data_IF_776076451752
#
_entry.id   IF_776076451752
#
_cell.length_a   1.000
_cell.length_b   1.000
_cell.length_c   1.000
_cell.angle_alpha   90.00
_cell.angle_beta   90.00
_cell.angle_gamma   90.00
#
_symmetry.space_group_name_H-M   'P 1'
#
loop_
_entity.id
_entity.type
_entity.pdbx_description
1 polymer ?
#
# COMPACT_ATOMS: atom_id res chain seq x y z
N UNK A 1 9.88 -21.44 -24.92
CA UNK A 1 9.67 -20.74 -25.81
C UNK A 1 9.23 -19.34 -25.93
N UNK A 2 7.86 -19.81 -26.63
CA UNK A 2 6.59 -19.19 -26.52
C UNK A 2 6.31 -18.32 -25.52
N UNK A 3 6.32 -18.21 -23.94
CA UNK A 3 6.24 -17.65 -22.55
C UNK A 3 7.16 -16.72 -23.00
N UNK A 4 9.16 -17.20 -22.94
CA UNK A 4 9.73 -16.07 -23.25
C UNK A 4 9.99 -14.50 -24.50
N UNK A 5 9.05 -15.39 -25.27
CA UNK A 5 8.73 -14.59 -26.50
C UNK A 5 7.66 -13.33 -25.84
N UNK A 6 6.56 -14.05 -25.39
CA UNK A 6 5.69 -13.11 -24.85
C UNK A 6 5.47 -12.18 -24.10
N UNK A 7 6.43 -12.65 -22.83
CA UNK A 7 7.31 -11.37 -22.06
C UNK A 7 8.00 -10.77 -22.69
N UNK A 8 8.81 -10.86 -23.42
CA UNK A 8 9.93 -10.14 -24.49
C UNK A 8 9.48 -9.16 -25.20
N UNK A 9 8.27 -9.32 -26.14
CA UNK A 9 7.62 -8.73 -26.66
C UNK A 9 6.56 -7.46 -25.61
N UNK A 10 5.88 -8.13 -24.78
CA UNK A 10 5.41 -7.34 -23.88
C UNK A 10 6.31 -6.38 -23.12
N UNK A 11 7.36 -6.30 -22.45
CA UNK A 11 8.54 -5.58 -21.69
C UNK A 11 9.34 -4.79 -22.86
N UNK A 12 8.72 -4.97 -24.44
CA UNK A 12 9.52 -4.02 -25.23
C UNK A 12 8.16 -3.47 -25.94
N UNK A 13 7.27 -2.35 -25.34
CA UNK A 13 6.53 -2.02 -25.89
C UNK A 13 7.03 -0.23 -25.67
N UNK A 14 7.31 0.47 -26.56
CA UNK A 14 7.90 1.60 -27.03
C UNK A 14 6.89 2.78 -26.36
N UNK A 15 6.88 3.23 -25.02
CA UNK A 15 6.66 4.81 -25.50
C UNK A 15 6.35 5.33 -26.19
N UNK A 16 4.99 6.20 -26.50
CA UNK A 16 4.97 6.80 -28.00
C UNK A 16 5.32 8.03 -27.75
N UNK A 17 6.99 7.96 -28.29
CA UNK A 17 7.91 9.22 -28.16
C UNK A 17 8.72 9.84 -26.98
N UNK A 18 7.67 9.55 -26.04
CA UNK A 18 8.03 10.81 -24.92
C UNK A 18 9.25 9.84 -23.29
N UNK A 19 10.27 10.26 -23.60
CA UNK A 19 11.38 9.34 -22.72
C UNK A 19 12.22 8.36 -22.77
N UNK A 20 13.36 8.18 -22.75
CA UNK A 20 14.72 7.43 -22.49
C UNK A 20 14.75 5.94 -21.80
N UNK A 21 13.61 5.74 -20.89
CA UNK A 21 13.76 4.99 -19.46
C UNK A 21 13.14 3.63 -20.12
N UNK A 22 14.44 2.81 -19.59
CA UNK A 22 14.46 1.37 -19.46
C UNK A 22 12.83 0.89 -18.98
N UNK A 23 12.29 0.20 -19.65
CA UNK A 23 11.11 -0.44 -19.99
C UNK A 23 11.08 -1.95 -18.81
N UNK A 24 12.18 -2.16 -18.58
CA UNK A 24 12.43 -4.08 -18.43
C UNK A 24 11.20 -4.65 -17.54
N UNK A 25 10.58 -3.63 -16.91
CA UNK A 25 8.72 -4.34 -16.73
C UNK A 25 7.84 -3.47 -17.56
N UNK A 26 7.42 -3.62 -18.72
CA UNK A 26 5.73 -2.59 -18.96
C UNK A 26 4.69 -3.32 -17.93
N UNK A 27 4.56 -4.54 -17.20
CA UNK A 27 3.44 -5.07 -16.78
C UNK A 27 3.64 -3.87 -15.31
N UNK A 28 2.67 -3.04 -14.91
CA UNK A 28 2.19 -2.28 -13.75
C UNK A 28 2.46 -3.48 -12.67
N UNK A 29 1.51 -4.59 -12.55
CA UNK A 29 1.90 -5.37 -11.19
C UNK A 29 2.96 -5.82 -10.99
N UNK A 30 3.92 -6.28 -12.26
CA UNK A 30 5.25 -6.66 -11.14
C UNK A 30 5.78 -5.55 -11.01
N UNK A 31 5.76 -4.39 -11.23
CA UNK A 31 6.83 -3.06 -10.74
C UNK A 31 6.05 -3.28 -9.62
N UNK A 32 4.71 -3.37 -9.19
CA UNK A 32 4.06 -2.75 -7.97
C UNK A 32 4.79 -3.96 -6.92
N UNK A 33 4.75 -5.57 -7.39
CA UNK A 33 5.29 -6.57 -6.48
C UNK A 33 6.50 -5.97 -5.94
N UNK A 34 7.62 -5.38 -7.05
CA UNK A 34 8.91 -5.62 -6.75
C UNK A 34 8.85 -4.37 -5.45
N UNK A 35 8.23 -3.05 -5.94
CA UNK A 35 8.05 -2.28 -5.21
C UNK A 35 7.41 -2.53 -3.66
N UNK A 36 6.76 -3.61 -3.96
CA UNK A 36 5.80 -4.10 -2.35
C UNK A 36 7.11 -4.62 -1.18
N UNK A 37 8.29 -5.23 -2.07
CA UNK A 37 9.18 -5.90 -1.77
C UNK A 37 10.37 -5.13 -0.97
N UNK A 38 10.76 -3.93 -1.58
CA UNK A 38 11.16 -3.00 -1.01
C UNK A 38 10.86 -2.06 -0.26
N UNK A 39 9.81 -1.70 -0.22
CA UNK A 39 8.93 -1.72 1.27
C UNK A 39 8.71 -2.56 2.22
N UNK A 40 9.47 -3.75 2.16
CA UNK A 40 9.22 -4.58 3.08
C UNK A 40 10.34 -4.54 3.87
N UNK A 41 11.67 -4.28 3.36
CA UNK A 41 12.99 -3.79 4.32
C UNK A 41 12.94 -2.69 4.89
N UNK A 42 11.92 -2.17 4.97
CA UNK A 42 11.73 -0.78 6.06
C UNK A 42 11.17 -1.42 7.56
N UNK A 43 11.15 -2.49 7.60
CA UNK A 43 11.06 -3.34 8.68
C UNK A 43 11.46 -4.30 9.43
N UNK A 44 12.10 -4.36 10.81
CA UNK A 44 13.19 -5.01 11.43
C UNK A 44 12.77 -6.79 11.05
N UNK A 45 13.76 -7.42 11.19
CA UNK A 45 13.48 -8.79 10.68
C UNK A 45 12.97 -9.86 11.79
N UNK A 46 13.71 -8.94 13.11
CA UNK A 46 13.49 -9.43 14.50
C UNK A 46 12.52 -9.33 15.17
N UNK A 47 11.86 -8.10 14.70
CA UNK A 47 10.62 -7.60 15.23
C UNK A 47 9.94 -6.81 13.94
N UNK A 48 9.16 -7.75 13.57
CA UNK A 48 8.21 -7.40 12.45
C UNK A 48 7.53 -6.69 12.19
N UNK A 49 6.91 -5.92 13.09
CA UNK A 49 6.29 -4.58 13.55
C UNK A 49 6.64 -3.39 13.36
N UNK A 50 8.04 -3.35 13.86
CA UNK A 50 9.17 -2.45 14.06
C UNK A 50 9.56 -1.78 12.61
N UNK A 51 9.71 -0.53 12.18
CA UNK A 51 10.20 0.13 11.35
C UNK A 51 11.70 0.39 11.89
N UNK A 52 12.66 0.33 11.12
CA UNK A 52 13.94 0.41 11.03
C UNK A 52 14.38 1.81 11.62
N UNK A 53 15.00 1.99 12.33
CA UNK A 53 15.53 3.63 12.90
C UNK A 53 15.91 4.22 11.68
N UNK A 54 16.63 3.52 10.62
CA UNK A 54 16.88 4.61 9.38
C UNK A 54 15.84 4.51 8.03
N UNK A 55 14.56 4.42 8.89
CA UNK A 55 13.79 4.15 7.36
C UNK A 55 13.60 5.34 6.97
N UNK A 56 13.91 6.30 6.93
CA UNK A 56 14.11 7.97 5.98
C UNK A 56 15.39 7.28 4.90
N UNK A 57 16.71 7.47 5.25
CA UNK A 57 17.64 6.94 4.55
C UNK A 57 17.45 5.63 3.56
N UNK A 58 16.81 5.12 3.82
CA UNK A 58 16.04 3.46 3.30
C UNK A 58 15.09 3.71 1.76
N UNK A 59 14.09 4.53 2.67
CA UNK A 59 13.07 5.47 1.70
C UNK A 59 13.56 6.88 0.39
N UNK A 60 14.74 7.16 1.17
CA UNK A 60 15.46 8.13 0.16
C UNK A 60 16.41 6.92 -1.18
N UNK A 61 17.12 6.07 -0.78
CA UNK A 61 16.72 5.05 -1.22
C UNK A 61 16.37 4.26 -2.39
N UNK A 62 14.74 3.60 -1.75
CA UNK A 62 13.89 3.00 -2.24
C UNK A 62 13.37 4.14 -3.58
N UNK A 63 12.94 5.52 -3.34
CA UNK A 63 12.55 6.48 -4.08
C UNK A 63 13.42 6.39 -5.12
N UNK A 64 14.86 6.42 -5.19
CA UNK A 64 15.50 6.32 -6.29
C UNK A 64 15.03 5.39 -7.74
N UNK A 65 14.05 4.19 -7.22
CA UNK A 65 13.81 3.44 -7.89
C UNK A 65 12.63 3.53 -8.70
N UNK A 66 11.83 4.64 -8.50
CA UNK A 66 11.09 5.48 -8.70
C UNK A 66 10.96 5.88 -10.22
N UNK A 67 12.16 6.20 -11.46
CA UNK A 67 11.93 6.38 -12.66
C UNK A 67 11.84 4.71 -12.80
N UNK A 68 12.46 3.81 -13.02
CA UNK A 68 12.83 2.80 -13.17
C UNK A 68 11.48 1.85 -12.81
N UNK A 69 10.52 1.65 -11.95
CA UNK A 69 9.86 1.28 -11.52
C UNK A 69 8.21 1.58 -12.12
N UNK A 70 8.10 2.83 -12.68
CA UNK A 70 7.06 3.87 -12.81
C UNK A 70 6.10 4.40 -11.51
N UNK A 71 6.88 4.50 -10.35
CA UNK A 71 6.06 4.44 -8.85
C UNK A 71 6.17 6.11 -8.96
N UNK A 72 5.39 6.58 -8.38
CA UNK A 72 4.98 8.37 -8.22
C UNK A 72 4.51 8.10 -6.84
N UNK A 73 4.72 9.67 -5.88
CA UNK A 73 3.86 9.45 -4.75
C UNK A 73 2.89 9.19 -4.54
N UNK A 74 1.50 9.20 -5.20
CA UNK A 74 0.14 8.23 -4.71
C UNK A 74 0.45 7.23 -4.76
N UNK A 75 1.16 6.45 -5.68
CA UNK A 75 1.42 5.17 -5.84
C UNK A 75 2.14 4.90 -4.78
N UNK A 76 3.38 5.26 -4.29
CA UNK A 76 3.85 5.51 -3.03
C UNK A 76 3.20 4.94 -1.82
N UNK A 77 2.47 6.03 -1.70
CA UNK A 77 1.08 6.58 -0.49
C UNK A 77 0.46 5.29 -0.24
N UNK A 78 -0.27 4.85 -1.66
CA UNK A 78 -0.81 3.79 -1.68
C UNK A 78 -0.09 2.31 -1.05
N UNK A 79 0.75 2.43 -1.81
CA UNK A 79 1.28 0.84 -1.67
C UNK A 79 2.01 0.69 -0.40
N UNK A 80 2.58 1.90 0.38
CA UNK A 80 3.29 1.82 1.80
C UNK A 80 1.80 1.82 2.61
N UNK A 81 0.70 2.15 2.71
CA UNK A 81 -0.56 1.83 3.37
C UNK A 81 -1.07 0.46 3.83
N UNK A 82 -0.59 -0.41 2.51
CA UNK A 82 -0.98 -1.56 1.96
C UNK A 82 -0.03 -2.22 3.28
N UNK A 83 1.50 -2.04 2.62
CA UNK A 83 2.50 -2.88 3.50
C UNK A 83 2.35 -2.39 4.44
N UNK A 84 1.78 -1.53 5.60
CA UNK A 84 2.15 -1.34 6.84
C UNK A 84 0.73 -1.81 7.30
N UNK A 85 -0.03 -1.98 6.32
CA UNK A 85 -1.65 -2.82 6.73
C UNK A 85 -0.84 -4.39 7.24
N UNK A 86 -0.56 -5.06 6.38
CA UNK A 86 -0.34 -6.26 6.18
C UNK A 86 1.00 -6.46 6.87
N UNK A 87 1.62 -5.64 7.44
CA UNK A 87 2.55 -6.12 8.52
C UNK A 87 1.55 -5.89 10.06
N UNK A 88 0.81 -5.04 10.24
CA UNK A 88 0.07 -4.64 11.18
C UNK A 88 -0.68 -6.36 11.59
N UNK A 89 -1.32 -7.13 10.30
CA UNK A 89 -1.67 -8.41 10.43
C UNK A 89 -0.68 -9.53 10.70
N UNK A 90 0.19 -8.92 10.36
CA UNK A 90 1.47 -10.61 10.45
C UNK A 90 1.79 -10.34 11.42
N UNK A 91 1.96 -9.06 12.31
CA UNK A 91 2.89 -8.82 13.63
C UNK A 91 1.76 -9.22 14.72
N UNK A 92 0.29 -10.15 14.68
CA UNK A 92 -0.58 -10.01 15.36
C UNK A 92 -1.34 -8.96 16.09
N UNK A 93 -1.17 -7.99 15.39
CA UNK A 93 -1.90 -6.86 15.83
C UNK A 93 -2.42 -5.97 16.97
N UNK A 94 -1.14 -5.66 17.27
CA UNK A 94 -0.96 -5.39 18.86
C UNK A 94 0.45 -4.39 18.89
N UNK A 95 0.47 -3.86 17.59
CA UNK A 95 1.34 -2.31 17.50
C UNK A 95 0.00 -1.33 17.59
N UNK A 96 0.27 -0.94 18.35
CA UNK A 96 -0.66 0.93 18.14
C UNK A 96 0.01 1.88 17.75
N UNK A 97 1.61 2.10 17.73
CA UNK A 97 2.28 2.82 17.01
C UNK A 97 2.47 2.75 15.42
N UNK A 98 2.52 1.25 14.72
CA UNK A 98 2.21 1.11 13.50
C UNK A 98 0.57 1.32 13.13
N UNK A 99 -0.73 0.94 13.66
CA UNK A 99 -1.94 1.35 13.64
C UNK A 99 -1.70 2.89 13.51
N UNK A 100 -0.96 3.43 13.99
CA UNK A 100 -1.00 5.34 14.18
C UNK A 100 -0.09 5.77 12.74
N UNK A 101 0.61 5.16 12.61
CA UNK A 101 1.58 5.10 10.72
C UNK A 101 0.39 5.18 10.00
N UNK A 102 -0.29 3.58 9.70
CA UNK A 102 -1.56 3.40 9.12
C UNK A 102 -2.00 4.85 8.82
N UNK A 103 -3.28 5.18 10.28
CA UNK A 103 -3.69 6.29 10.13
C UNK A 103 -3.19 7.35 8.63
N UNK A 104 -2.30 8.00 9.67
CA UNK A 104 -1.33 9.17 9.23
C UNK A 104 -1.05 8.53 7.54
N UNK A 105 -0.54 7.72 7.34
CA UNK A 105 -0.53 7.52 5.52
C UNK A 105 -1.92 7.19 5.13
N UNK A 106 -2.92 6.74 5.54
CA UNK A 106 -4.41 6.55 4.77
C UNK A 106 -4.59 8.16 4.87
N UNK A 107 -4.29 9.37 5.50
CA UNK A 107 -4.90 10.50 5.62
C UNK A 107 -4.37 11.08 3.93
N UNK A 108 -2.86 10.98 3.58
CA UNK A 108 -2.21 11.31 2.63
C UNK A 108 -3.07 10.48 1.30
N UNK A 109 -3.32 9.33 1.56
CA UNK A 109 -4.16 8.86 0.40
C UNK A 109 -5.28 9.35 0.54
N UNK A 110 -5.94 9.76 1.24
CA UNK A 110 -7.31 10.46 1.09
C UNK A 110 -7.13 11.51 0.28
N UNK A 111 -6.07 12.45 0.45
CA UNK A 111 -5.47 13.66 -0.06
C UNK A 111 -5.13 13.21 -1.70
N UNK A 112 -4.86 12.53 -2.04
CA UNK A 112 -4.25 11.94 -3.37
C UNK A 112 -5.46 11.10 -4.09
N UNK A 113 -6.46 10.75 -3.62
CA UNK A 113 -7.60 10.42 -4.35
C UNK A 113 -8.21 11.36 -4.55
N UNK A 114 -9.09 12.63 -4.11
CA UNK A 114 -9.06 13.66 -4.40
C UNK A 114 -8.87 14.59 -5.81
N UNK A 115 -7.16 14.10 -5.89
CA UNK A 115 -6.64 15.17 -6.72
C UNK A 115 -6.74 14.63 -8.14
N UNK A 116 -6.50 12.74 -7.96
CA UNK A 116 -6.22 11.97 -9.74
C UNK A 116 -7.38 11.91 -10.20
N UNK A 117 -7.42 11.51 -11.27
CA UNK A 117 -8.46 11.02 -11.79
C UNK A 117 -7.81 9.79 -12.63
N UNK A 118 -6.94 8.85 -12.74
CA UNK A 118 -5.86 7.85 -13.26
C UNK A 118 -6.84 6.90 -12.90
N UNK A 119 -7.55 6.21 -13.97
CA UNK A 119 -8.09 5.06 -13.83
C UNK A 119 -7.19 3.85 -13.37
N UNK A 120 -6.46 3.92 -13.55
CA UNK A 120 -5.46 3.17 -12.64
C UNK A 120 -5.26 3.22 -11.19
N UNK A 121 -4.44 3.83 -11.03
CA UNK A 121 -4.48 4.53 -9.49
C UNK A 121 -6.25 4.27 -8.96
N UNK A 122 -6.95 4.52 -8.94
CA UNK A 122 -8.45 4.41 -8.59
C UNK A 122 -8.73 3.48 -8.43
N UNK A 123 -8.71 2.24 -9.54
CA UNK A 123 -8.99 0.88 -9.56
C UNK A 123 -7.47 -0.02 -8.30
N UNK A 124 -6.76 0.35 -8.21
CA UNK A 124 -5.95 0.12 -7.09
C UNK A 124 -6.30 0.53 -5.67
N UNK A 125 -6.61 1.88 -5.63
CA UNK A 125 -7.16 2.30 -4.70
C UNK A 125 -7.90 2.01 -4.20
N UNK A 126 -9.16 1.50 -4.98
CA UNK A 126 -10.68 0.94 -4.86
C UNK A 126 -10.37 -0.72 -4.13
N UNK A 127 -9.67 -1.56 -4.63
CA UNK A 127 -9.12 -2.60 -4.39
C UNK A 127 -8.68 -3.15 -2.82
N UNK A 128 -7.24 -2.06 -2.68
CA UNK A 128 -6.71 -2.15 -1.36
C UNK A 128 -7.85 -1.45 -0.07
N UNK A 129 -8.49 -0.16 -0.64
CA UNK A 129 -9.17 0.31 0.81
C UNK A 129 -10.60 -1.04 1.04
N UNK A 130 -11.09 -1.88 0.03
CA UNK A 130 -11.77 -2.47 0.24
C UNK A 130 -11.62 -3.13 0.71
N UNK A 131 -10.40 -4.08 0.59
CA UNK A 131 -10.22 -5.06 1.44
C UNK A 131 -9.26 -4.91 2.95
N UNK A 132 -9.07 -3.58 3.28
CA UNK A 132 -8.61 -3.20 4.55
C UNK A 132 -9.85 -3.11 5.19
N UNK A 133 -11.17 -2.31 4.61
CA UNK A 133 -12.28 -2.17 4.76
C UNK A 133 -13.11 -3.40 5.72
N UNK A 134 -13.15 -4.44 4.68
CA UNK A 134 -13.64 -5.85 4.95
C UNK A 134 -13.07 -6.48 6.00
N UNK A 135 -11.61 -6.37 5.86
CA UNK A 135 -11.09 -6.85 7.32
C UNK A 135 -11.47 -5.94 8.56
N UNK A 136 -11.34 -4.69 8.74
CA UNK A 136 -11.85 -4.23 9.83
C UNK A 136 -12.95 -4.17 10.08
N UNK A 137 -14.14 -4.58 9.23
CA UNK A 137 -15.34 -5.19 9.60
C UNK A 137 -15.71 -6.27 10.03
N UNK A 138 -14.92 -7.28 10.02
CA UNK A 138 -15.30 -8.65 10.46
C UNK A 138 -15.00 -8.80 11.50
N UNK A 139 -13.43 -7.72 11.67
CA UNK A 139 -13.43 -8.14 13.53
C UNK A 139 -14.69 -7.05 14.28
N UNK A 140 -15.00 -5.94 13.80
CA UNK A 140 -15.87 -5.06 14.72
C UNK A 140 -17.19 -5.88 14.74
N UNK A 141 -17.57 -6.61 13.78
CA UNK A 141 -18.96 -7.83 13.71
C UNK A 141 -18.57 -8.83 14.88
N UNK A 142 -17.19 -9.19 15.14
CA UNK A 142 -17.27 -10.37 16.05
C UNK A 142 -16.13 -9.99 17.09
N UNK A 143 -16.33 -8.55 17.73
CA UNK A 143 -15.62 -8.04 18.26
C UNK A 143 -15.26 -8.52 19.49
N UNK A 144 -16.50 -9.36 19.84
CA UNK A 144 -16.20 -10.22 21.70
C UNK A 144 -15.26 -11.01 21.34
N UNK A 145 -14.82 -11.78 19.94
CA UNK A 145 -14.30 -12.80 20.09
C UNK A 145 -12.57 -12.61 19.56
N UNK A 146 -12.73 -11.23 18.88
CA UNK A 146 -11.36 -10.17 18.77
C UNK A 146 -10.83 -9.45 19.70
N UNK A 147 -11.14 -8.61 20.43
CA UNK A 147 -10.92 -7.85 21.48
C UNK A 147 -11.08 -8.66 22.89
N UNK A 148 -9.53 -8.43 23.52
CA UNK A 148 -9.62 -8.76 24.74
C UNK A 148 -9.03 -8.04 25.22
N UNK A 149 -8.57 -8.46 26.77
CA UNK A 149 -7.74 -7.17 28.07
C UNK A 149 -6.58 -7.21 26.96
N UNK A 150 -5.79 -7.83 26.47
CA UNK A 150 -4.56 -7.62 25.89
C UNK A 150 -4.52 -6.37 24.72
N UNK A 151 -5.79 -6.74 23.90
CA UNK A 151 -5.38 -6.14 22.39
C UNK A 151 -6.49 -4.94 22.36
N UNK A 152 -7.50 -4.96 23.27
CA UNK A 152 -8.37 -3.89 23.07
C UNK A 152 -8.57 -2.75 22.63
N UNK A 153 -7.15 -2.15 23.68
CA UNK A 153 -6.37 -0.89 23.06
C UNK A 153 -6.44 -0.19 21.40
N UNK A 154 -5.91 -1.40 21.12
CA UNK A 154 -6.31 -1.49 19.37
C UNK A 154 -7.34 -0.56 18.56
N UNK A 155 -8.66 -1.60 19.38
CA UNK A 155 -9.99 -1.06 18.52
C UNK A 155 -10.15 0.44 18.03
N UNK A 156 -10.17 1.52 18.92
CA UNK A 156 -10.22 2.61 18.51
C UNK A 156 -9.55 3.18 17.03
N UNK A 157 -8.42 2.62 16.70
CA UNK A 157 -7.16 3.15 15.78
C UNK A 157 -7.87 1.97 14.70
N UNK A 158 -7.79 0.61 14.84
CA UNK A 158 -8.97 0.23 13.84
C UNK A 158 -10.15 0.61 13.15
N UNK A 159 -11.24 1.39 14.18
CA UNK A 159 -12.09 2.13 13.79
C UNK A 159 -11.71 3.33 12.78
N UNK A 160 -10.62 3.93 13.50
CA UNK A 160 -10.26 5.06 12.76
C UNK A 160 -10.13 4.81 11.39
N UNK A 161 -9.06 3.46 11.12
CA UNK A 161 -8.53 3.24 9.95
C UNK A 161 -10.16 2.52 9.05
N UNK A 162 -10.54 2.14 9.35
CA UNK A 162 -12.21 1.66 8.84
C UNK A 162 -12.98 2.98 8.26
N UNK A 163 -13.39 3.92 8.99
CA UNK A 163 -13.90 4.81 9.07
C UNK A 163 -13.27 5.92 7.85
N UNK A 164 -11.87 6.07 7.93
CA UNK A 164 -10.98 6.64 7.14
C UNK A 164 -11.47 6.14 5.86
N UNK A 165 -10.92 4.30 5.51
CA UNK A 165 -11.42 3.55 4.14
C UNK A 165 -12.32 3.88 3.33
N UNK A 166 -14.01 3.63 4.38
CA UNK A 166 -15.01 3.73 4.06
C UNK A 166 -15.42 5.05 3.09
N UNK A 167 -14.77 6.15 4.31
CA UNK A 167 -15.01 7.59 3.98
C UNK A 167 -14.31 8.06 2.05
N UNK A 168 -12.84 7.13 1.92
CA UNK A 168 -12.48 7.44 0.63
C UNK A 168 -13.03 6.61 -0.69
N UNK A 169 -13.49 5.60 -0.15
CA UNK A 169 -14.29 5.13 -1.30
C UNK A 169 -16.01 5.17 -1.98
N UNK A 170 -16.01 5.64 -0.81
CA UNK A 170 -17.31 6.80 -0.81
C UNK A 170 -17.29 7.70 -2.04
N UNK A 171 -16.45 8.84 -1.39
CA UNK A 171 -16.23 9.54 -2.26
C UNK A 171 -15.48 9.50 -3.46
N UNK A 172 -14.94 8.24 -4.06
CA UNK A 172 -14.34 8.09 -5.15
C UNK A 172 -15.46 7.45 -5.86
N UNK A 173 -16.02 6.33 -5.26
CA UNK A 173 -17.16 6.12 -6.79
C UNK A 173 -18.20 7.42 -6.77
N UNK A 174 -18.19 8.49 -5.81
CA UNK A 174 -18.91 9.95 -6.55
C UNK A 174 -18.60 10.60 -7.83
N UNK A 175 -17.11 10.28 -7.74
CA UNK A 175 -16.37 11.41 -8.89
C UNK A 175 -16.28 10.52 -10.37
#
# INVERSE_FOLDING_TARGET
QLLRSAVVALACRSSDGLLDCCHWADGFPLNLCLYEKLLEACFDVSYESAIIEEVDELMDLIKKTWPILGINQMLHNLCFSWVLFDRFIASGQVDNELLSTIDGQLEEVAKDAKTTKDPIYSKFLSATLTSILGWVEKRLLAYHDTFDSVNISTMPNIVSIGISSAKVLVEDISN
#
